data_IF_261230099900
#
_entry.id   IF_261230099900
#
_cell.length_a   1.000
_cell.length_b   1.000
_cell.length_c   1.000
_cell.angle_alpha   90.00
_cell.angle_beta   90.00
_cell.angle_gamma   90.00
#
_symmetry.space_group_name_H-M   'P 1'
#
loop_
_entity.id
_entity.type
_entity.pdbx_description
1 polymer ?
#
# COMPACT_ATOMS: atom_id res chain seq x y z
N UNK A 1 54.42 30.33 49.23
CA UNK A 1 54.80 29.02 48.97
C UNK A 1 53.70 27.83 49.33
N UNK A 2 53.05 26.72 48.65
CA UNK A 2 52.34 26.43 48.36
C UNK A 2 50.91 26.23 48.71
N UNK A 3 50.20 26.78 48.07
CA UNK A 3 48.71 26.65 47.36
C UNK A 3 48.29 25.77 46.53
N UNK A 4 48.84 24.57 46.91
CA UNK A 4 48.27 23.16 45.68
C UNK A 4 46.62 23.08 45.65
N UNK A 5 46.37 23.58 44.02
CA UNK A 5 45.03 23.98 44.43
C UNK A 5 44.62 22.68 43.65
N UNK A 6 43.97 21.61 44.28
CA UNK A 6 43.57 20.33 44.59
C UNK A 6 42.45 20.28 43.35
N UNK A 7 42.44 20.17 42.33
CA UNK A 7 41.36 19.83 40.96
C UNK A 7 40.30 18.87 41.22
N UNK A 8 39.41 18.71 41.56
CA UNK A 8 38.10 17.23 41.97
C UNK A 8 38.34 16.81 40.24
N UNK A 9 38.48 15.21 40.59
CA UNK A 9 38.86 14.65 39.33
C UNK A 9 37.78 14.35 38.35
N UNK A 10 37.82 14.99 37.37
CA UNK A 10 37.25 14.57 35.71
C UNK A 10 37.56 13.35 35.91
N UNK A 11 36.00 12.72 36.65
CA UNK A 11 35.74 11.18 36.14
C UNK A 11 34.89 10.86 35.39
N UNK A 12 35.34 10.86 33.79
CA UNK A 12 34.69 10.42 32.77
C UNK A 12 33.59 9.53 32.92
N UNK A 13 32.21 9.74 33.55
CA UNK A 13 31.45 8.86 33.92
C UNK A 13 31.10 8.05 32.61
N UNK A 14 31.39 6.68 31.96
CA UNK A 14 30.68 6.22 30.96
C UNK A 14 29.72 6.35 30.89
N UNK A 15 28.90 6.80 29.52
CA UNK A 15 27.52 7.10 29.42
C UNK A 15 26.77 5.93 29.69
N UNK A 16 25.71 6.04 30.13
CA UNK A 16 24.92 5.05 30.90
C UNK A 16 24.40 4.01 29.73
N UNK A 17 24.83 2.70 29.93
CA UNK A 17 24.49 1.48 28.97
C UNK A 17 23.19 1.20 28.86
N UNK A 18 22.47 1.25 27.60
CA UNK A 18 21.32 2.05 26.86
C UNK A 18 20.98 0.62 27.33
N UNK A 19 19.74 0.28 28.25
CA UNK A 19 18.81 -1.13 28.29
C UNK A 19 18.68 -1.19 27.34
N UNK A 20 18.91 -2.92 27.17
CA UNK A 20 18.43 -3.69 25.81
C UNK A 20 17.03 -3.70 25.68
N UNK A 21 16.62 -2.78 24.20
CA UNK A 21 15.28 -2.56 24.00
C UNK A 21 14.63 -4.12 24.18
N UNK A 22 13.47 -4.17 25.11
CA UNK A 22 12.88 -5.23 25.33
C UNK A 22 12.13 -5.95 24.66
N UNK A 23 11.43 -5.58 23.18
CA UNK A 23 10.85 -5.67 22.11
C UNK A 23 11.28 -4.91 20.94
N UNK A 24 11.10 -5.67 19.64
CA UNK A 24 11.27 -5.49 17.94
C UNK A 24 9.62 -4.88 17.56
N UNK A 25 10.02 -3.53 16.80
CA UNK A 25 8.23 -3.07 16.29
C UNK A 25 8.69 -2.78 14.81
N UNK A 26 8.05 -3.18 13.86
CA UNK A 26 7.87 -2.38 12.60
C UNK A 26 6.58 -2.34 12.50
N UNK A 27 6.57 -1.00 11.42
CA UNK A 27 5.06 -1.05 10.52
C UNK A 27 5.92 -1.09 9.10
N UNK A 28 5.84 -2.09 8.31
CA UNK A 28 5.83 -1.89 6.49
C UNK A 28 4.72 -1.39 5.70
N UNK A 29 5.12 -0.52 5.20
CA UNK A 29 4.03 -0.20 4.04
C UNK A 29 4.04 -1.33 3.01
N UNK A 30 2.46 -1.74 2.66
CA UNK A 30 2.39 -2.18 1.66
C UNK A 30 1.86 -1.44 0.55
N UNK A 31 2.90 -0.88 -0.85
CA UNK A 31 2.06 -0.12 -1.61
C UNK A 31 2.64 -0.80 -2.72
N UNK A 32 1.60 -0.42 -3.66
CA UNK A 32 2.14 -0.73 -5.31
C UNK A 32 2.14 -2.71 -5.79
N UNK A 33 1.40 -2.95 -4.84
CA UNK A 33 1.11 -4.54 -4.81
C UNK A 33 0.35 -5.33 -6.07
N UNK A 34 0.93 -6.26 -6.46
CA UNK A 34 -0.45 -7.04 -7.47
C UNK A 34 -0.32 -8.26 -7.19
N UNK A 35 -1.45 -8.82 -6.31
CA UNK A 35 -1.59 -10.13 -5.53
C UNK A 35 -2.81 -10.74 -6.16
N UNK A 36 -2.95 -12.37 -5.71
CA UNK A 36 -3.58 -13.15 -6.00
C UNK A 36 -4.56 -13.77 -4.76
N UNK A 37 -5.65 -13.99 -4.52
CA UNK A 37 -6.10 -14.39 -3.73
C UNK A 37 -5.30 -15.54 -2.79
N UNK A 38 -4.82 -16.43 -4.44
CA UNK A 38 -3.83 -17.82 -3.82
C UNK A 38 -2.75 -17.22 -2.95
N UNK A 39 -1.57 -16.00 -3.66
CA UNK A 39 -0.90 -15.43 -2.87
C UNK A 39 -1.36 -14.99 -1.80
N UNK A 40 -2.75 -14.49 -1.08
CA UNK A 40 -3.11 -13.87 -0.06
C UNK A 40 -2.96 -15.12 1.02
N UNK A 41 -3.34 -16.08 0.39
CA UNK A 41 -3.62 -17.84 0.78
C UNK A 41 -2.40 -18.06 1.54
N UNK A 42 -1.64 -18.21 0.96
CA UNK A 42 -0.09 -18.93 1.12
C UNK A 42 0.60 -17.71 1.61
N UNK A 43 0.28 -16.20 2.05
CA UNK A 43 0.55 -15.44 3.72
C UNK A 43 -0.14 -15.77 4.02
N UNK A 44 -1.31 -16.38 4.41
CA UNK A 44 -1.75 -16.00 5.66
C UNK A 44 -1.54 -17.94 6.15
N UNK A 45 -1.58 -18.90 5.18
CA UNK A 45 -0.71 -20.26 5.95
C UNK A 45 0.66 -20.14 6.30
N UNK A 46 1.47 -19.23 5.52
CA UNK A 46 2.55 -19.06 6.16
C UNK A 46 2.87 -18.44 7.27
N UNK A 47 2.16 -17.43 8.27
CA UNK A 47 2.06 -16.81 9.00
C UNK A 47 1.17 -17.57 10.04
N UNK A 48 0.52 -17.83 9.56
CA UNK A 48 -0.05 -19.27 10.51
C UNK A 48 0.34 -20.13 11.40
N UNK A 49 1.58 -21.21 10.29
CA UNK A 49 2.24 -21.62 10.69
C UNK A 49 3.52 -20.90 11.84
N UNK A 50 3.95 -19.90 11.29
CA UNK A 50 5.34 -19.43 12.23
C UNK A 50 4.33 -19.10 13.59
N UNK A 51 3.06 -18.79 13.96
CA UNK A 51 2.16 -18.15 14.97
C UNK A 51 1.78 -19.83 15.96
N UNK A 52 1.99 -20.86 14.86
CA UNK A 52 1.68 -22.10 15.66
C UNK A 52 2.67 -22.56 16.00
N UNK A 53 3.90 -22.75 15.39
CA UNK A 53 5.22 -23.04 15.65
C UNK A 53 5.67 -22.17 17.00
N UNK A 54 5.27 -20.71 17.17
CA UNK A 54 5.62 -20.06 18.41
C UNK A 54 4.85 -20.38 19.54
N UNK A 55 3.59 -20.87 19.09
CA UNK A 55 2.58 -21.00 20.21
C UNK A 55 3.09 -22.36 20.57
N UNK A 56 3.81 -23.55 19.88
CA UNK A 56 4.03 -24.67 20.48
C UNK A 56 5.34 -24.35 21.49
N UNK A 57 6.27 -23.32 21.29
CA UNK A 57 7.46 -23.11 22.52
C UNK A 57 6.69 -22.38 23.48
N UNK A 58 5.85 -21.43 23.76
CA UNK A 58 5.27 -21.12 24.69
C UNK A 58 4.53 -22.41 25.01
N UNK A 59 3.55 -23.06 24.82
CA UNK A 59 2.88 -24.09 25.84
C UNK A 59 3.90 -25.13 26.26
N UNK A 60 4.73 -25.02 25.52
CA UNK A 60 6.32 -26.26 26.48
C UNK A 60 6.33 -25.28 27.46
N UNK A 61 6.72 -23.82 27.70
CA UNK A 61 6.94 -23.24 28.99
C UNK A 61 5.73 -23.80 30.25
N UNK A 62 4.62 -23.74 29.64
CA UNK A 62 3.39 -23.46 30.68
C UNK A 62 3.79 -24.64 32.01
N UNK A 63 3.76 -24.13 32.89
CA UNK A 63 3.66 -24.99 33.89
C UNK A 63 2.71 -25.51 34.65
N UNK A 64 2.13 -27.13 34.71
CA UNK A 64 0.81 -27.73 34.82
C UNK A 64 0.34 -27.47 36.04
N UNK A 65 -0.84 -27.05 36.72
CA UNK A 65 -1.11 -26.83 38.01
C UNK A 65 -1.50 -27.94 38.70
N UNK A 66 -1.17 -28.36 39.76
CA UNK A 66 -0.87 -29.14 40.70
C UNK A 66 -2.03 -30.40 40.66
N UNK A 67 -3.03 -29.80 40.61
CA UNK A 67 -5.24 -29.77 40.75
C UNK A 67 -5.30 -30.78 39.50
N UNK A 68 -5.05 -29.98 38.50
CA UNK A 68 -4.87 -30.92 37.03
C UNK A 68 -4.71 -31.94 36.67
N UNK A 69 -5.78 -33.11 35.61
CA UNK A 69 -5.37 -34.42 35.58
C UNK A 69 -4.80 -34.38 34.15
N UNK A 70 -3.37 -35.47 34.08
CA UNK A 70 -2.79 -35.47 32.38
C UNK A 70 -3.52 -35.42 31.65
N UNK A 71 -4.49 -35.83 31.52
CA UNK A 71 -5.61 -35.91 30.51
C UNK A 71 -6.16 -34.38 30.23
N UNK A 72 -6.81 -34.02 31.36
CA UNK A 72 -7.13 -32.03 30.93
C UNK A 72 -6.19 -31.71 30.58
N UNK A 73 -4.91 -31.39 30.88
CA UNK A 73 -3.66 -30.86 30.55
C UNK A 73 -3.21 -30.76 29.38
N UNK A 74 -3.64 -32.19 28.41
CA UNK A 74 -3.10 -31.98 27.21
C UNK A 74 -4.43 -31.55 26.55
N UNK A 75 -5.42 -32.15 27.09
CA UNK A 75 -6.53 -31.28 25.99
C UNK A 75 -6.29 -29.97 26.34
N UNK A 76 -6.19 -29.22 27.55
CA UNK A 76 -5.78 -28.08 27.64
C UNK A 76 -4.69 -26.88 26.44
N UNK A 77 -3.57 -28.09 26.59
CA UNK A 77 -2.57 -27.06 25.56
C UNK A 77 -2.70 -27.77 23.97
N UNK A 78 -4.37 -28.75 23.84
CA UNK A 78 -4.50 -28.77 22.12
C UNK A 78 -5.02 -27.68 22.26
N UNK A 79 -6.33 -27.17 22.58
CA UNK A 79 -6.99 -26.42 22.36
C UNK A 79 -6.40 -24.60 22.41
N UNK A 80 -5.78 -24.68 23.35
CA UNK A 80 -4.42 -23.17 23.40
C UNK A 80 -4.19 -23.28 21.90
N UNK A 81 -3.30 -24.15 21.26
CA UNK A 81 -2.68 -23.98 20.29
C UNK A 81 -3.30 -24.45 19.16
N UNK A 82 -5.12 -24.81 19.22
CA UNK A 82 -5.76 -24.69 18.13
C UNK A 82 -6.41 -23.60 18.08
N UNK A 83 -6.78 -22.84 18.91
CA UNK A 83 -7.68 -21.71 19.14
C UNK A 83 -6.84 -20.69 19.52
N UNK A 84 -6.28 -20.80 20.44
CA UNK A 84 -5.78 -19.16 20.97
C UNK A 84 -4.48 -18.97 20.02
N UNK A 85 -3.62 -20.03 19.29
CA UNK A 85 -2.86 -19.86 18.41
C UNK A 85 -3.17 -19.68 17.18
N UNK A 86 -4.25 -19.47 16.94
CA UNK A 86 -4.70 -19.25 14.95
C UNK A 86 -4.47 -17.92 14.75
N UNK A 87 -4.47 -17.28 13.55
CA UNK A 87 -4.76 -15.96 13.05
C UNK A 87 -6.23 -15.77 12.49
N UNK A 88 -6.97 -15.06 12.39
CA UNK A 88 -8.18 -14.54 12.25
C UNK A 88 -7.95 -13.92 10.87
N UNK A 89 -9.07 -13.69 10.70
CA UNK A 89 -8.99 -13.11 9.34
C UNK A 89 -10.90 -12.65 8.53
N UNK A 90 -10.63 -11.70 8.52
CA UNK A 90 -11.76 -10.76 8.09
C UNK A 90 -11.48 -10.24 6.34
N UNK A 91 -12.62 -10.15 5.50
CA UNK A 91 -12.78 -9.89 4.18
C UNK A 91 -13.49 -8.91 3.91
N UNK A 92 -13.61 -7.78 3.64
CA UNK A 92 -14.47 -7.15 3.06
C UNK A 92 -14.65 -6.32 1.88
N UNK A 93 -15.57 -6.97 1.36
CA UNK A 93 -16.19 -5.97 -0.08
C UNK A 93 -16.83 -4.90 0.07
N UNK A 94 -17.52 -4.74 -1.21
CA UNK A 94 -18.30 -3.57 -1.12
C UNK A 94 -19.44 -3.71 -0.81
N UNK A 95 -20.89 -2.69 -0.32
CA UNK A 95 -22.06 -3.02 0.40
C UNK A 95 -21.87 -3.98 1.57
N UNK A 96 -21.08 -3.43 2.50
CA UNK A 96 -21.06 -4.05 4.08
C UNK A 96 -20.91 -5.52 4.09
N UNK A 97 -20.12 -6.25 2.51
CA UNK A 97 -19.87 -8.13 2.58
C UNK A 97 -18.77 -8.24 3.33
N UNK A 98 -18.72 -8.87 4.26
CA UNK A 98 -18.34 -9.52 5.15
C UNK A 98 -18.11 -10.49 5.52
N UNK A 99 -17.03 -11.31 5.29
CA UNK A 99 -16.55 -13.04 5.81
C UNK A 99 -15.46 -13.01 7.00
N UNK A 100 -15.44 -13.97 7.65
CA UNK A 100 -14.71 -13.57 8.90
C UNK A 100 -14.44 -15.42 8.73
N UNK A 101 -13.04 -15.55 9.27
CA UNK A 101 -12.67 -17.15 9.78
C UNK A 101 -11.72 -17.17 10.40
N UNK A 102 -10.78 -18.23 10.37
CA UNK A 102 -9.63 -18.99 11.08
C UNK A 102 -9.21 -19.78 10.61
N UNK A 103 -9.40 -20.21 9.35
CA UNK A 103 -8.80 -21.54 8.42
C UNK A 103 -8.67 -20.23 7.02
N UNK A 104 -7.70 -21.09 6.49
CA UNK A 104 -7.36 -20.69 5.09
C UNK A 104 -8.43 -21.07 4.31
N UNK A 105 -9.14 -21.74 4.47
CA UNK A 105 -10.53 -22.24 3.79
C UNK A 105 -11.44 -21.18 3.34
N UNK A 106 -11.66 -19.90 4.36
CA UNK A 106 -12.44 -18.97 4.26
C UNK A 106 -11.98 -17.78 2.60
N UNK A 107 -10.71 -18.30 2.08
CA UNK A 107 -10.57 -18.11 0.76
C UNK A 107 -11.56 -18.62 -0.54
N UNK A 108 -11.49 -20.13 -0.12
CA UNK A 108 -12.32 -20.85 -0.82
C UNK A 108 -14.00 -20.64 -0.44
N UNK A 109 -14.59 -19.90 0.02
CA UNK A 109 -16.01 -19.96 0.29
C UNK A 109 -16.47 -19.42 -0.85
N UNK A 110 -17.77 -20.09 -1.30
CA UNK A 110 -18.83 -19.23 -2.03
C UNK A 110 -19.32 -18.23 -1.49
N UNK A 111 -19.41 -17.56 -0.70
CA UNK A 111 -19.83 -16.59 -0.19
C UNK A 111 -18.36 -15.31 0.27
N UNK A 112 -17.71 -15.60 -0.71
CA UNK A 112 -16.31 -14.80 -0.68
C UNK A 112 -16.79 -13.46 -1.17
N UNK A 113 -16.73 -12.15 -0.68
CA UNK A 113 -17.13 -10.66 -1.25
C UNK A 113 -16.80 -10.74 -2.53
N UNK A 114 -17.23 -10.03 -4.06
CA UNK A 114 -16.75 -9.98 -5.15
C UNK A 114 -17.29 -8.47 -5.17
N UNK A 115 -16.48 -7.18 -5.38
CA UNK A 115 -15.11 -7.23 -5.39
C UNK A 115 -14.99 -7.30 -4.15
N UNK A 116 -13.51 -7.90 -4.00
CA UNK A 116 -12.81 -7.49 -2.60
C UNK A 116 -12.26 -6.36 -2.05
N UNK A 117 -12.79 -5.51 -1.22
CA UNK A 117 -11.59 -4.58 -0.88
C UNK A 117 -10.65 -4.27 0.49
N UNK A 118 -10.98 -4.82 1.52
CA UNK A 118 -9.97 -5.03 2.22
C UNK A 118 -9.76 -6.61 2.47
N UNK A 119 -8.23 -7.08 3.14
CA UNK A 119 -8.13 -8.27 3.51
C UNK A 119 -7.32 -8.15 5.18
N UNK A 120 -7.92 -8.50 5.72
CA UNK A 120 -7.26 -8.36 7.37
C UNK A 120 -6.78 -9.50 8.15
N UNK A 121 -5.89 -9.67 8.59
CA UNK A 121 -5.25 -10.78 9.23
C UNK A 121 -4.56 -10.47 10.69
N UNK A 122 -4.97 -10.94 12.16
CA UNK A 122 -4.16 -11.17 12.83
C UNK A 122 -4.28 -12.31 13.98
N UNK A 123 -3.33 -12.12 14.81
CA UNK A 123 -3.13 -13.03 16.15
C UNK A 123 -4.01 -13.29 17.07
N UNK A 124 -4.05 -11.42 17.30
CA UNK A 124 -4.72 -10.52 18.81
C UNK A 124 -5.89 -11.36 19.10
N UNK A 125 -6.62 -11.04 17.95
CA UNK A 125 -8.45 -11.47 17.96
C UNK A 125 -8.56 -13.16 19.13
N UNK A 126 -8.12 -14.39 18.67
CA UNK A 126 -8.16 -15.33 18.81
C UNK A 126 -7.27 -15.27 20.19
N UNK A 127 -6.33 -15.21 20.52
CA UNK A 127 -5.41 -15.17 21.81
C UNK A 127 -6.40 -14.17 22.60
N UNK A 128 -6.66 -13.20 22.73
CA UNK A 128 -7.62 -12.33 23.89
C UNK A 128 -9.10 -13.14 23.83
N UNK A 129 -9.44 -13.63 23.25
CA UNK A 129 -10.49 -14.81 23.21
C UNK A 129 -10.44 -16.46 23.90
N UNK A 130 -9.48 -16.77 23.84
CA UNK A 130 -9.27 -18.46 24.39
C UNK A 130 -7.93 -18.24 25.48
N UNK A 131 -6.91 -17.25 25.92
CA UNK A 131 -6.13 -17.28 26.61
C UNK A 131 -6.10 -16.07 27.75
N UNK A 132 -6.61 -15.29 27.56
CA UNK A 132 -6.11 -14.43 28.39
C UNK A 132 -6.84 -13.02 28.56
N UNK A 133 -8.14 -12.88 27.60
CA UNK A 133 -7.80 -11.29 27.57
C UNK A 133 -7.32 -10.04 27.22
N UNK A 134 -6.01 -10.33 27.30
CA UNK A 134 -4.47 -9.58 26.81
C UNK A 134 -3.92 -9.76 25.72
N UNK A 135 -3.12 -8.78 25.42
CA UNK A 135 -2.56 -9.01 24.22
C UNK A 135 -1.66 -9.92 24.05
N UNK A 136 -1.10 -10.98 23.07
CA UNK A 136 -0.50 -11.49 22.93
C UNK A 136 1.05 -11.18 23.21
N UNK A 137 2.74 -11.95 23.53
CA UNK A 137 3.41 -10.80 23.54
C UNK A 137 4.42 -10.72 22.23
N UNK A 138 3.84 -11.57 21.11
CA UNK A 138 4.07 -11.38 19.88
C UNK A 138 2.66 -11.01 18.89
N UNK A 139 2.90 -10.35 17.92
CA UNK A 139 1.91 -9.70 17.53
C UNK A 139 2.26 -9.44 15.74
N UNK A 140 1.22 -9.64 15.30
CA UNK A 140 1.30 -9.17 13.90
C UNK A 140 -0.73 -9.30 13.30
N UNK A 141 -0.34 -8.32 12.81
CA UNK A 141 -1.66 -7.57 11.71
C UNK A 141 -0.98 -7.26 10.44
N UNK A 142 -1.92 -7.78 9.40
CA UNK A 142 -1.61 -7.59 8.21
C UNK A 142 -3.04 -6.73 7.53
N UNK A 143 -2.78 -5.91 6.96
CA UNK A 143 -3.60 -5.47 6.61
C UNK A 143 -3.77 -5.02 4.74
N UNK A 144 -4.91 -5.41 4.03
CA UNK A 144 -4.27 -4.85 2.49
C UNK A 144 -5.55 -4.20 2.34
N UNK A 145 -5.41 -3.08 2.09
CA UNK A 145 -6.67 -2.32 1.41
C UNK A 145 -6.53 -2.47 -0.53
N UNK A 146 -7.33 -3.33 -1.10
CA UNK A 146 -7.33 -3.12 -2.74
C UNK A 146 -8.19 -1.90 -3.31
N UNK A 147 -8.95 -0.99 -2.07
CA UNK A 147 -10.08 -0.17 -2.17
C UNK A 147 -9.17 0.84 -3.32
N UNK A 148 -10.32 1.16 -4.47
CA UNK A 148 -10.21 2.21 -5.45
C UNK A 148 -10.18 3.54 -5.38
N UNK A 149 -9.75 4.57 -5.28
CA UNK A 149 -9.60 6.29 -5.49
C UNK A 149 -10.99 6.53 -6.40
N UNK A 150 -11.54 7.68 -5.54
CA UNK A 150 -13.08 7.45 -6.65
C UNK A 150 -12.73 8.49 -7.84
N UNK A 151 -13.93 8.16 -9.04
CA UNK A 151 -13.48 9.02 -10.21
C UNK A 151 -13.71 10.22 -9.95
N UNK A 152 -12.81 11.19 -10.29
CA UNK A 152 -13.09 12.78 -10.54
C UNK A 152 -13.59 13.57 -9.34
N UNK A 153 -12.88 13.57 -7.79
CA UNK A 153 -13.10 13.79 -6.94
C UNK A 153 -12.59 15.33 -6.93
N UNK A 154 -13.48 15.95 -7.14
CA UNK A 154 -12.67 17.49 -6.86
C UNK A 154 -12.14 18.26 -5.59
N UNK A 155 -12.39 17.29 -5.22
CA UNK A 155 -11.69 17.40 -2.96
C UNK A 155 -10.47 16.94 -3.13
N UNK A 156 -9.72 15.95 -4.30
CA UNK A 156 -8.60 15.48 -3.78
C UNK A 156 -7.26 16.39 -4.04
N UNK A 157 -6.82 16.02 -3.73
CA UNK A 157 -5.31 17.26 -3.60
C UNK A 157 -4.69 15.75 -4.85
N UNK A 158 -4.05 16.47 -6.00
CA UNK A 158 -3.44 15.03 -6.74
C UNK A 158 -1.92 15.47 -6.75
N UNK A 159 -1.62 15.92 -5.99
CA UNK A 159 -0.28 16.28 -5.56
C UNK A 159 0.30 15.13 -4.76
N UNK A 160 -0.24 15.04 -4.00
CA UNK A 160 -0.38 13.92 -2.70
C UNK A 160 -0.39 12.36 -3.04
N UNK A 161 -0.14 11.57 -2.56
CA UNK A 161 0.30 10.27 -2.72
C UNK A 161 -1.10 9.69 -2.15
N UNK A 162 -1.27 9.11 -3.38
CA UNK A 162 -3.34 8.36 -3.37
C UNK A 162 -3.06 7.73 -2.15
N UNK A 163 -4.35 7.76 -1.26
CA UNK A 163 -4.41 6.88 -0.18
C UNK A 163 -4.42 5.36 -0.07
N UNK A 164 -3.56 4.60 0.64
CA UNK A 164 -3.51 3.57 1.08
C UNK A 164 -3.45 2.75 2.23
N UNK A 165 -4.01 2.17 3.11
CA UNK A 165 -3.77 1.94 4.26
C UNK A 165 -3.39 0.97 4.55
N UNK A 166 -2.85 0.39 3.62
CA UNK A 166 -2.55 -1.34 3.82
C UNK A 166 -0.94 -1.52 4.72
N UNK A 167 -0.67 -2.08 5.54
CA UNK A 167 0.33 -2.36 5.89
C UNK A 167 0.55 -3.37 7.06
N UNK A 168 1.77 -3.78 7.26
CA UNK A 168 1.97 -5.10 8.29
C UNK A 168 2.76 -4.47 9.49
N UNK A 169 2.21 -4.86 10.78
CA UNK A 169 2.86 -4.32 12.05
C UNK A 169 3.18 -5.65 12.63
N UNK A 170 4.43 -5.16 13.24
CA UNK A 170 4.84 -6.69 13.98
C UNK A 170 5.25 -6.46 14.74
N UNK A 171 4.97 -7.05 16.21
CA UNK A 171 5.67 -6.39 17.48
C UNK A 171 5.79 -7.53 17.92
N UNK A 172 7.12 -7.97 18.63
CA UNK A 172 7.19 -8.90 19.15
C UNK A 172 8.44 -9.24 19.99
N UNK A 173 8.14 -9.87 20.80
CA UNK A 173 9.61 -10.01 22.23
C UNK A 173 10.17 -11.00 21.51
N UNK A 174 9.56 -11.89 21.20
CA UNK A 174 11.19 -12.86 20.52
C UNK A 174 11.63 -12.32 18.76
N UNK A 175 13.14 -12.42 18.71
CA UNK A 175 13.48 -12.15 16.99
C UNK A 175 13.43 -12.99 16.58
N UNK A 176 13.58 -14.32 16.70
CA UNK A 176 13.00 -15.18 16.04
C UNK A 176 11.75 -15.38 14.73
N UNK A 177 11.02 -15.23 15.93
CA UNK A 177 9.24 -14.87 15.47
C UNK A 177 9.28 -13.83 14.50
N UNK A 178 9.83 -12.47 15.14
CA UNK A 178 10.36 -11.09 14.49
C UNK A 178 10.53 -11.11 13.06
N UNK A 179 12.06 -12.09 12.67
CA UNK A 179 12.59 -12.21 11.80
C UNK A 179 11.54 -12.64 10.56
N UNK A 180 11.19 -14.15 10.77
CA UNK A 180 10.34 -15.25 10.04
C UNK A 180 9.19 -14.23 9.40
N UNK A 181 8.35 -13.68 10.42
CA UNK A 181 7.04 -12.71 9.52
C UNK A 181 7.92 -11.45 8.89
N UNK A 182 9.30 -10.95 8.93
CA UNK A 182 9.48 -10.14 8.06
C UNK A 182 10.06 -10.81 6.80
N UNK A 183 10.65 -12.09 6.98
CA UNK A 183 10.80 -12.36 6.04
C UNK A 183 10.17 -12.85 4.32
N UNK A 184 8.54 -13.23 5.23
CA UNK A 184 7.38 -13.82 4.35
C UNK A 184 6.99 -12.40 4.12
N UNK A 185 7.04 -11.21 4.62
CA UNK A 185 6.65 -10.12 3.98
C UNK A 185 7.45 -9.59 2.78
N UNK A 186 8.85 -9.45 3.44
CA UNK A 186 10.01 -9.37 2.40
C UNK A 186 9.60 -10.34 0.89
N UNK A 187 9.52 -11.57 1.19
CA UNK A 187 9.78 -12.10 0.79
C UNK A 187 8.44 -12.22 -0.88
N UNK A 188 7.39 -12.47 0.24
CA UNK A 188 5.58 -12.55 -0.61
C UNK A 188 5.02 -11.49 -0.79
N UNK A 189 5.00 -10.40 -0.37
CA UNK A 189 4.88 -8.93 -0.50
C UNK A 189 5.33 -7.69 -1.32
N UNK A 190 6.66 -7.46 -0.91
CA UNK A 190 7.52 -6.36 -1.53
C UNK A 190 8.03 -7.16 -2.53
N UNK A 191 8.06 -8.38 -3.14
CA UNK A 191 8.47 -8.90 -4.46
C UNK A 191 7.50 -8.43 -5.25
N UNK A 192 6.21 -8.51 -4.93
CA UNK A 192 5.43 -8.04 -6.22
C UNK A 192 4.69 -7.02 -6.04
N UNK A 193 5.70 -5.46 -6.18
CA UNK A 193 5.27 -4.49 -6.71
C UNK A 193 5.50 -3.93 -8.29
N UNK A 194 4.33 -3.11 -8.53
CA UNK A 194 4.36 -3.06 -10.09
C UNK A 194 4.46 -1.39 -10.19
N UNK A 195 5.07 -1.59 -11.27
CA UNK A 195 6.21 0.04 -12.18
C UNK A 195 4.71 1.12 -12.06
N UNK A 196 3.80 0.82 -12.08
CA UNK A 196 2.63 1.73 -12.36
C UNK A 196 2.35 2.70 -11.01
N UNK A 197 2.57 1.87 -9.89
CA UNK A 197 2.79 2.48 -8.47
C UNK A 197 3.49 3.88 -8.52
N UNK A 198 4.25 4.06 -9.41
CA UNK A 198 5.17 5.81 -9.73
C UNK A 198 4.13 6.24 -9.56
N UNK A 199 3.02 6.49 -10.17
CA UNK A 199 1.31 7.40 -10.74
C UNK A 199 1.36 8.01 -9.35
N UNK A 200 1.22 7.02 -7.90
CA UNK A 200 0.27 7.53 -7.04
C UNK A 200 1.78 7.70 -5.97
N UNK A 201 2.79 8.28 -6.33
CA UNK A 201 3.89 9.05 -5.18
C UNK A 201 3.56 10.31 -5.39
N UNK A 202 3.93 10.59 -4.66
CA UNK A 202 4.19 12.52 -4.17
C UNK A 202 4.74 12.87 -5.51
N UNK A 203 4.00 14.06 -5.53
CA UNK A 203 4.58 15.30 -6.86
C UNK A 203 4.36 14.41 -8.13
N UNK A 204 4.01 13.30 -8.60
CA UNK A 204 4.07 12.52 -10.09
C UNK A 204 3.11 13.73 -10.86
N UNK A 205 1.92 14.11 -10.11
CA UNK A 205 1.50 14.96 -10.83
C UNK A 205 2.05 15.79 -11.07
N UNK A 206 2.46 16.34 -10.58
CA UNK A 206 3.13 18.26 -10.45
C UNK A 206 4.37 17.78 -11.48
N UNK A 207 5.00 16.95 -11.59
CA UNK A 207 5.90 16.56 -12.16
C UNK A 207 5.19 16.55 -13.80
N UNK A 208 4.34 15.94 -14.13
CA UNK A 208 3.61 15.87 -15.67
C UNK A 208 3.28 17.01 -16.03
N UNK A 209 2.22 17.88 -15.04
CA UNK A 209 2.15 19.06 -15.11
C UNK A 209 3.48 19.77 -15.97
N UNK A 210 4.46 20.31 -14.91
CA UNK A 210 5.19 20.99 -16.02
C UNK A 210 5.84 20.12 -17.29
N UNK A 211 6.08 19.26 -17.06
CA UNK A 211 6.77 18.55 -18.45
C UNK A 211 5.95 18.00 -19.42
N UNK A 212 4.48 17.98 -18.95
CA UNK A 212 4.02 17.45 -20.27
C UNK A 212 2.45 18.63 -20.82
N UNK A 213 2.00 18.70 -19.58
CA UNK A 213 0.55 19.66 -19.11
C UNK A 213 0.76 20.74 -19.74
N UNK A 214 1.89 21.50 -19.20
CA UNK A 214 2.34 22.94 -19.50
C UNK A 214 2.77 23.25 -20.67
N UNK A 215 3.76 22.84 -21.48
CA UNK A 215 4.49 23.02 -22.64
C UNK A 215 2.56 22.35 -23.98
N UNK A 216 2.48 21.12 -23.45
CA UNK A 216 1.43 20.93 -24.36
C UNK A 216 0.07 21.96 -24.55
N UNK A 217 -0.26 22.96 -23.01
CA UNK A 217 -1.46 23.47 -23.19
C UNK A 217 -0.54 25.27 -24.15
N UNK A 218 1.07 25.27 -24.19
CA UNK A 218 1.37 26.41 -24.29
C UNK A 218 1.45 26.37 -25.72
N UNK A 219 1.17 24.79 -26.23
CA UNK A 219 1.34 24.73 -27.77
C UNK A 219 0.22 25.08 -28.20
N UNK A 220 -1.05 24.23 -27.88
CA UNK A 220 -2.49 24.51 -28.23
C UNK A 220 -2.56 25.48 -28.03
N UNK A 221 -2.80 26.31 -26.90
CA UNK A 221 -2.68 27.98 -27.00
C UNK A 221 -2.57 28.50 -27.78
N UNK A 222 -1.36 28.91 -28.35
CA UNK A 222 -0.55 29.64 -29.36
C UNK A 222 -0.76 28.60 -30.42
N UNK A 223 -1.40 27.47 -31.07
CA UNK A 223 -1.37 27.89 -32.13
C UNK A 223 -2.84 28.05 -33.02
N UNK A 224 -3.85 27.58 -31.72
CA UNK A 224 -5.32 27.43 -31.90
C UNK A 224 -5.35 28.95 -32.01
N UNK A 225 -5.09 29.58 -31.24
CA UNK A 225 -5.04 31.27 -30.81
C UNK A 225 -4.63 31.85 -32.46
N UNK A 226 -3.16 32.04 -32.93
CA UNK A 226 -3.21 32.32 -34.07
C UNK A 226 -4.06 31.77 -35.75
N UNK A 227 -4.23 30.52 -35.51
CA UNK A 227 -5.13 29.95 -36.65
C UNK A 227 -6.76 30.70 -36.49
N UNK A 228 -7.90 30.65 -35.11
CA UNK A 228 -8.82 31.00 -35.11
C UNK A 228 -8.94 32.88 -35.08
N UNK A 229 -7.97 33.21 -34.60
CA UNK A 229 -7.97 34.46 -34.34
C UNK A 229 -6.44 35.62 -34.69
N UNK A 230 -6.41 35.68 -35.55
CA UNK A 230 -5.14 36.20 -36.38
C UNK A 230 -4.79 37.48 -35.72
N UNK A 231 -3.96 38.07 -36.18
CA UNK A 231 -3.52 39.90 -35.91
C UNK A 231 -4.13 40.66 -36.64
N UNK A 232 -4.66 41.27 -36.51
CA UNK A 232 -5.65 42.21 -37.56
C UNK A 232 -7.11 41.64 -37.64
N UNK A 233 -7.41 40.61 -37.35
CA UNK A 233 -8.62 40.29 -37.73
C UNK A 233 -10.03 41.40 -36.55
N UNK A 234 -11.38 40.85 -36.97
CA UNK A 234 -12.46 41.36 -35.86
C UNK A 234 -12.25 40.85 -34.57
N UNK A 235 -11.97 39.73 -34.64
CA UNK A 235 -11.83 38.66 -33.14
C UNK A 235 -10.53 38.93 -32.43
N UNK A 236 -9.58 39.45 -32.80
CA UNK A 236 -8.22 40.03 -32.11
C UNK A 236 -8.37 40.45 -30.68
N UNK A 237 -9.36 40.91 -30.26
CA UNK A 237 -9.31 41.61 -28.90
C UNK A 237 -9.82 40.37 -27.84
N UNK A 238 -10.18 39.49 -28.25
CA UNK A 238 -10.56 37.90 -28.16
C UNK A 238 -9.17 36.90 -27.86
N UNK A 239 -7.98 37.41 -28.22
CA UNK A 239 -6.62 36.23 -28.42
C UNK A 239 -6.07 35.93 -26.78
N UNK A 240 -6.63 36.74 -26.14
CA UNK A 240 -5.42 36.33 -24.88
C UNK A 240 -7.05 35.88 -23.80
N UNK A 241 -8.01 36.26 -24.08
CA UNK A 241 -9.41 35.47 -23.54
C UNK A 241 -8.89 33.66 -23.76
N UNK A 242 -9.00 33.85 -25.00
CA UNK A 242 -8.89 32.13 -25.97
C UNK A 242 -7.37 31.57 -25.47
N UNK A 243 -6.30 32.44 -25.17
CA UNK A 243 -5.52 31.65 -24.66
C UNK A 243 -5.26 31.07 -23.61
N UNK A 244 -5.82 32.42 -22.68
CA UNK A 244 -6.03 31.72 -21.42
C UNK A 244 -6.94 30.53 -20.91
N UNK A 245 -8.08 30.41 -21.49
CA UNK A 245 -8.89 29.51 -21.40
C UNK A 245 -8.72 27.99 -21.84
N UNK A 246 -8.01 28.05 -23.31
CA UNK A 246 -7.62 27.00 -23.80
C UNK A 246 -6.39 26.00 -23.27
N UNK A 247 -5.87 27.44 -22.29
CA UNK A 247 -4.66 26.85 -21.47
C UNK A 247 -4.90 26.43 -20.10
N UNK A 248 -6.19 26.55 -19.41
CA UNK A 248 -6.79 26.11 -18.42
C UNK A 248 -7.48 25.16 -19.31
N UNK A 249 -7.66 24.89 -19.93
CA UNK A 249 -8.96 23.64 -20.48
C UNK A 249 -7.89 22.57 -20.09
N UNK A 250 -6.61 23.10 -21.07
CA UNK A 250 -5.88 21.57 -21.39
C UNK A 250 -4.80 21.32 -20.01
N UNK A 251 -4.95 22.01 -18.58
CA UNK A 251 -4.55 21.92 -17.48
C UNK A 251 -6.04 20.85 -16.78
N UNK A 252 -6.85 21.26 -17.09
CA UNK A 252 -8.05 20.90 -16.77
C UNK A 252 -7.95 19.62 -17.22
N UNK A 253 -7.96 19.52 -18.73
CA UNK A 253 -8.32 17.62 -19.12
C UNK A 253 -7.14 16.94 -18.49
N UNK A 254 -5.79 17.56 -18.37
CA UNK A 254 -4.31 17.10 -17.78
C UNK A 254 -4.77 16.67 -16.36
N UNK A 255 -5.47 17.35 -15.22
CA UNK A 255 -6.53 16.37 -14.45
C UNK A 255 -7.16 15.43 -14.30
N UNK A 256 -8.26 15.37 -15.33
CA UNK A 256 -9.41 14.41 -15.49
C UNK A 256 -8.50 12.95 -15.96
N UNK A 257 -7.29 13.42 -16.94
CA UNK A 257 -6.70 12.03 -17.39
C UNK A 257 -6.00 11.42 -16.23
N UNK A 258 -5.27 12.41 -15.22
CA UNK A 258 -4.53 11.86 -14.48
C UNK A 258 -5.34 11.30 -13.04
N UNK A 259 -6.61 11.70 -12.89
CA UNK A 259 -7.40 11.21 -11.80
C UNK A 259 -7.83 9.66 -12.95
N UNK A 260 -8.44 9.61 -13.50
CA UNK A 260 -8.71 8.58 -14.50
C UNK A 260 -7.73 7.21 -14.23
N UNK A 261 -6.49 7.56 -14.68
CA UNK A 261 -5.19 6.97 -14.47
C UNK A 261 -5.03 6.33 -13.00
N UNK A 262 -4.78 7.29 -11.97
CA UNK A 262 -5.01 6.52 -10.73
C UNK A 262 -6.31 5.83 -10.68
N UNK A 263 -7.50 6.05 -11.10
CA UNK A 263 -8.53 4.77 -10.79
C UNK A 263 -8.18 3.72 -11.47
N UNK A 264 -8.09 3.55 -12.91
CA UNK A 264 -7.77 2.74 -13.93
C UNK A 264 -7.09 2.01 -13.19
N UNK A 265 -5.85 2.14 -12.27
CA UNK A 265 -4.22 1.87 -12.20
C UNK A 265 -4.55 1.73 -10.45
N UNK A 266 -5.16 0.97 -9.58
CA UNK A 266 -5.20 1.26 -8.14
C UNK A 266 -3.81 1.18 -7.60
N UNK A 267 -3.71 1.82 -6.31
CA UNK A 267 -2.28 1.20 -5.58
C UNK A 267 -1.66 -0.09 -5.31
N UNK A 268 -2.74 -0.59 -5.01
CA UNK A 268 -2.68 -2.06 -5.05
C UNK A 268 -3.83 -3.03 -5.47
N UNK A 269 -3.34 -4.14 -6.56
CA UNK A 269 -4.30 -4.63 -7.54
C UNK A 269 -4.95 -5.90 -6.66
N UNK A 270 -5.57 -6.62 -6.13
CA UNK A 270 -6.40 -8.04 -6.63
C UNK A 270 -6.50 -8.93 -7.97
N UNK A 271 -5.90 -9.94 -8.27
CA UNK A 271 -6.25 -10.63 -9.41
C UNK A 271 -7.30 -10.81 -9.87
N UNK A 272 -8.02 -11.27 -8.65
CA UNK A 272 -9.46 -12.22 -8.85
C UNK A 272 -10.29 -10.93 -9.08
N UNK A 273 -10.59 -9.45 -8.53
CA UNK A 273 -11.74 -8.60 -8.66
C UNK A 273 -11.33 -8.69 -10.32
N UNK A 274 -12.52 -9.28 -10.53
CA UNK A 274 -13.24 -8.92 -12.42
C UNK A 274 -13.77 -7.72 -12.49
N UNK A 275 -12.65 -6.74 -12.36
CA UNK A 275 -12.63 -5.34 -12.63
C UNK A 275 -12.72 -4.64 -14.11
N UNK A 276 -13.66 -4.13 -14.19
CA UNK A 276 -13.53 -3.53 -15.82
C UNK A 276 -12.39 -2.76 -16.01
N UNK A 277 -11.60 -2.19 -14.72
CA UNK A 277 -10.58 -1.75 -15.18
C UNK A 277 -9.36 -2.03 -15.77
N UNK A 278 -9.20 -3.47 -16.54
CA UNK A 278 -8.35 -4.11 -17.39
C UNK A 278 -8.55 -3.71 -18.68
N UNK A 279 -9.81 -3.55 -19.03
CA UNK A 279 -10.82 -2.85 -20.17
C UNK A 279 -10.57 -1.36 -20.60
N UNK A 280 -10.51 -0.61 -19.23
CA UNK A 280 -10.71 0.55 -19.37
C UNK A 280 -8.49 1.19 -19.08
N UNK A 281 -7.70 0.09 -18.98
CA UNK A 281 -6.16 -0.14 -18.84
C UNK A 281 -6.16 -0.17 -20.38
N UNK A 282 -6.61 -1.05 -20.98
CA UNK A 282 -6.26 -1.11 -22.58
C UNK A 282 -6.40 0.10 -23.72
N UNK A 283 -7.70 0.33 -23.04
CA UNK A 283 -8.63 1.72 -24.24
C UNK A 283 -7.32 2.66 -23.74
N UNK A 284 -6.39 3.42 -22.20
CA UNK A 284 -5.86 4.13 -22.60
C UNK A 284 -4.52 3.81 -22.84
N UNK A 285 -3.94 2.85 -23.01
CA UNK A 285 -2.58 2.33 -23.11
C UNK A 285 -2.81 2.24 -24.51
N UNK A 286 -3.69 1.96 -25.62
CA UNK A 286 -4.12 2.25 -26.89
C UNK A 286 -4.44 3.65 -27.46
N UNK A 287 -4.83 4.75 -26.52
CA UNK A 287 -5.07 6.04 -26.66
C UNK A 287 -3.60 7.00 -26.36
N UNK A 288 -2.78 6.75 -25.37
CA UNK A 288 -1.21 7.36 -25.35
C UNK A 288 -0.63 7.07 -26.23
N UNK A 289 -0.72 5.04 -26.52
CA UNK A 289 0.39 4.96 -27.84
C UNK A 289 -0.22 5.64 -29.43
N UNK A 290 -0.98 5.65 -29.64
CA UNK A 290 -1.54 6.30 -30.73
C UNK A 290 -1.25 8.09 -30.76
N UNK A 291 -1.64 8.41 -29.20
CA UNK A 291 -0.96 10.40 -29.13
C UNK A 291 0.34 10.32 -29.13
N UNK A 292 1.19 9.05 -28.52
CA UNK A 292 2.53 9.28 -28.75
C UNK A 292 3.61 8.74 -30.27
N UNK A 293 2.90 7.75 -30.85
CA UNK A 293 3.09 7.71 -32.05
C UNK A 293 2.80 9.02 -32.69
N UNK A 294 1.87 9.73 -32.99
CA UNK A 294 1.64 11.41 -33.86
C UNK A 294 2.33 12.25 -33.30
N UNK A 295 2.68 12.07 -32.00
CA UNK A 295 3.49 13.43 -31.53
C UNK A 295 5.24 12.91 -31.87
N UNK A 296 5.60 11.87 -32.06
CA UNK A 296 7.01 11.78 -32.64
C UNK A 296 6.87 11.35 -33.73
N UNK A 297 5.98 11.29 -34.72
CA UNK A 297 5.56 11.87 -36.25
C UNK A 297 5.70 12.88 -36.29
N UNK A 298 5.54 13.70 -35.65
CA UNK A 298 5.20 15.41 -36.22
C UNK A 298 6.71 15.71 -35.49
N UNK A 299 7.32 15.46 -34.54
CA UNK A 299 8.73 15.70 -34.61
C UNK A 299 9.78 15.12 -35.57
N UNK A 300 9.62 13.72 -36.21
CA UNK A 300 10.33 13.74 -37.02
C UNK A 300 10.45 14.14 -38.05
N UNK A 301 8.70 14.75 -38.92
CA UNK A 301 9.05 15.25 -40.08
C UNK A 301 8.96 17.07 -39.50
N UNK A 302 9.57 17.03 -38.48
CA UNK A 302 10.07 18.51 -38.11
C UNK A 302 11.95 18.06 -38.68
N UNK A 303 12.65 17.44 -38.38
CA UNK A 303 13.60 16.93 -38.26
C UNK A 303 14.21 16.90 -39.82
N UNK A 304 15.34 18.13 -40.11
CA UNK A 304 15.73 18.75 -41.38
C UNK A 304 16.61 17.16 -42.00
N UNK A 305 16.61 15.72 -41.61
CA UNK A 305 17.04 14.73 -42.39
C UNK A 305 16.05 13.87 -43.28
N UNK A 306 14.59 14.48 -43.27
CA UNK A 306 13.37 13.86 -44.28
C UNK A 306 13.71 14.44 -45.54
N UNK A 307 14.30 13.88 -46.53
CA UNK A 307 14.63 14.67 -48.34
C UNK A 307 13.27 15.09 -48.78
#
# INVERSE_FOLDING_TARGET
>A
MDDLIDRPDNQLTAPPRRKPVSWFEETVQIRGCSLSIEDIKDIYSDLSAINRKFGEDVIATLHRNPETTDEEWENYKAFLLQDAFCLTVSITGDRDQQLYGESSDVFESAALPNPIRTVYFNNITAWQRHASRTEPRNRLEVFLDFGKPPLFDPTSVLSEPTPNDSSVKVKADDMTFFRAVRQIVDTKLLTRRTWYSSIHRSFTYDAGVWLVALPAGLIVATFYMETWFPVGSNWEAYRWAFFLYALGLVLLGYRFVSDYAKWAFPVNVLSDNKDNSLRHRLTLGGLFGWLFYKAADAVYGLLPFTP
#
